data_IF_513411879421
#
_entry.id   IF_513411879421
#
_cell.length_a   1.000
_cell.length_b   1.000
_cell.length_c   1.000
_cell.angle_alpha   90.00
_cell.angle_beta   90.00
_cell.angle_gamma   90.00
#
_symmetry.space_group_name_H-M   'P 1'
#
loop_
_entity.id
_entity.type
_entity.pdbx_description
1 polymer ?
#
# COMPACT_ATOMS: atom_id res chain seq x y z
N UNK A 1 15.07 11.78 19.29
CA UNK A 1 14.98 10.63 18.24
C UNK A 1 15.85 9.85 18.13
N UNK A 2 15.84 8.67 18.57
CA UNK A 2 16.94 7.20 18.66
C UNK A 2 16.83 6.78 16.86
N UNK A 3 18.21 6.47 17.18
CA UNK A 3 18.28 5.42 15.77
C UNK A 3 17.68 4.35 15.24
N UNK A 4 16.98 3.88 16.32
CA UNK A 4 15.88 2.78 16.07
C UNK A 4 14.36 2.96 16.00
N UNK A 5 14.09 4.09 16.32
CA UNK A 5 12.22 5.05 16.59
C UNK A 5 11.93 4.51 15.35
N UNK A 6 10.92 3.85 14.69
CA UNK A 6 10.34 3.35 13.96
C UNK A 6 9.51 4.70 13.47
N UNK A 7 9.94 5.20 11.86
CA UNK A 7 9.08 6.00 11.12
C UNK A 7 8.19 5.36 10.29
N UNK A 8 7.06 6.71 9.74
CA UNK A 8 6.43 6.62 9.13
C UNK A 8 7.07 6.94 7.45
N UNK A 9 7.32 6.69 6.33
CA UNK A 9 8.07 7.40 5.77
C UNK A 9 7.35 7.55 4.34
N UNK A 10 6.35 6.57 4.35
CA UNK A 10 5.22 7.44 3.00
C UNK A 10 4.13 6.64 2.98
N UNK A 11 2.78 6.94 2.34
CA UNK A 11 1.42 6.48 2.81
C UNK A 11 0.79 6.81 1.17
N UNK A 12 -0.45 5.55 1.28
CA UNK A 12 -1.02 5.57 -0.23
C UNK A 12 -2.20 4.69 0.38
N UNK A 13 -2.99 5.38 -0.35
CA UNK A 13 -4.89 4.53 -0.64
C UNK A 13 -5.33 4.22 -1.81
N UNK A 14 -6.23 3.94 -1.87
CA UNK A 14 -7.15 3.78 -3.36
C UNK A 14 -7.91 4.70 -3.16
N UNK A 15 -9.04 5.82 -3.87
CA UNK A 15 -9.76 5.98 -3.38
C UNK A 15 -10.93 5.13 -3.00
N UNK A 16 -12.20 5.26 -2.30
CA UNK A 16 -13.06 4.81 -2.00
C UNK A 16 -14.33 4.31 -2.77
N UNK A 17 -14.28 3.10 -3.46
CA UNK A 17 -15.57 2.83 -4.13
C UNK A 17 -17.14 2.23 -3.23
N UNK A 18 -18.13 3.06 -4.13
CA UNK A 18 -19.03 2.57 -3.67
C UNK A 18 -19.52 0.85 -3.75
N UNK A 19 -20.42 -0.08 -2.91
CA UNK A 19 -20.68 -1.35 -2.95
C UNK A 19 -21.44 -1.28 -4.55
N UNK A 20 -20.97 -2.09 -5.67
CA UNK A 20 -21.26 -2.25 -6.98
C UNK A 20 -21.02 -1.36 -7.46
N UNK A 21 -20.12 -0.52 -7.26
CA UNK A 21 -19.29 0.77 -7.57
C UNK A 21 -18.13 0.56 -8.97
N UNK A 22 -17.67 2.11 -8.99
CA UNK A 22 -16.70 1.98 -9.80
C UNK A 22 -15.48 0.63 -9.48
N UNK A 23 -15.35 0.36 -8.45
CA UNK A 23 -14.36 -0.48 -8.62
C UNK A 23 -14.91 -1.87 -8.54
N UNK A 24 -15.90 -1.90 -8.40
CA UNK A 24 -16.36 -3.68 -8.37
C UNK A 24 -15.95 -4.73 -9.60
N UNK A 25 -15.40 -4.48 -10.43
CA UNK A 25 -14.51 -5.51 -11.12
C UNK A 25 -12.93 -5.74 -10.63
N UNK A 26 -12.63 -5.04 -10.05
CA UNK A 26 -11.03 -5.01 -9.39
C UNK A 26 -10.88 -6.28 -8.46
N UNK A 27 -9.92 -7.09 -8.13
CA UNK A 27 -10.13 -8.07 -7.02
C UNK A 27 -9.06 -6.75 -5.96
N UNK A 28 -9.18 -7.30 -4.75
CA UNK A 28 -8.98 -6.78 -3.68
C UNK A 28 -7.16 -6.89 -3.73
N UNK A 29 -6.64 -7.93 -4.32
CA UNK A 29 -5.06 -7.97 -4.68
C UNK A 29 -4.73 -7.01 -5.09
N UNK A 30 -5.04 -6.82 -6.06
CA UNK A 30 -4.98 -5.66 -7.41
C UNK A 30 -4.80 -4.68 -6.85
N UNK A 31 -5.77 -4.20 -5.85
CA UNK A 31 -6.23 -2.83 -4.98
C UNK A 31 -5.04 -3.03 -4.14
N UNK A 32 -4.75 -3.67 -3.32
CA UNK A 32 -3.43 -4.34 -2.34
C UNK A 32 -1.95 -3.63 -3.16
N UNK A 33 -1.99 -4.37 -4.20
CA UNK A 33 -0.72 -3.84 -4.92
C UNK A 33 -0.79 -2.80 -5.57
N UNK A 34 -1.71 -2.59 -5.40
CA UNK A 34 -1.51 -0.68 -6.68
C UNK A 34 -1.36 0.30 -5.50
N UNK A 35 -1.28 -0.09 -4.34
CA UNK A 35 -1.21 1.04 -3.25
C UNK A 35 0.06 0.71 -2.56
N UNK A 36 0.85 -0.33 -2.35
CA UNK A 36 1.74 -1.16 -2.15
C UNK A 36 2.76 0.25 -3.11
N UNK A 37 2.89 -0.75 -4.41
CA UNK A 37 3.78 0.11 -5.37
C UNK A 37 3.81 1.67 -5.57
N UNK A 38 2.95 2.28 -5.54
CA UNK A 38 2.36 3.85 -5.39
C UNK A 38 3.38 4.02 -3.82
N UNK A 39 3.20 3.52 -2.83
CA UNK A 39 3.42 3.66 -1.39
C UNK A 39 5.41 3.48 -1.37
N UNK A 40 5.65 2.53 -2.23
CA UNK A 40 7.19 2.82 -2.48
C UNK A 40 8.08 3.63 -3.56
N UNK A 41 7.32 3.76 -4.63
CA UNK A 41 7.34 4.72 -5.35
C UNK A 41 7.38 6.27 -4.60
N UNK A 42 6.40 6.57 -3.80
CA UNK A 42 6.39 7.93 -3.39
C UNK A 42 7.86 7.88 -2.39
N UNK A 43 7.80 7.01 -1.73
CA UNK A 43 9.34 7.13 -1.08
C UNK A 43 10.51 6.68 -1.77
N UNK A 44 10.61 5.78 -2.71
CA UNK A 44 11.51 6.10 -3.70
C UNK A 44 12.43 4.75 -3.37
N UNK A 45 11.84 3.97 -2.70
CA UNK A 45 11.73 3.15 -1.66
C UNK A 45 12.42 1.78 -2.83
N UNK A 46 13.11 0.73 -3.28
CA UNK A 46 12.75 -0.48 -4.06
C UNK A 46 12.43 -1.69 -3.45
N UNK A 47 11.65 -2.20 -4.17
CA UNK A 47 10.83 -3.08 -3.53
C UNK A 47 11.32 -4.29 -2.94
N UNK A 48 13.29 -5.07 -3.49
CA UNK A 48 13.89 -5.44 -3.02
C UNK A 48 14.37 -5.45 -1.23
N UNK A 49 13.75 -4.04 -0.96
CA UNK A 49 14.45 -3.77 0.42
C UNK A 49 13.23 -3.84 1.26
N UNK A 50 12.45 -4.12 0.96
CA UNK A 50 11.27 -4.92 1.90
C UNK A 50 11.68 -5.78 2.36
N UNK A 51 11.98 -5.93 3.58
CA UNK A 51 11.84 -7.37 4.44
C UNK A 51 10.54 -8.01 4.54
N UNK A 52 9.57 -7.65 4.84
CA UNK A 52 8.18 -7.83 5.09
C UNK A 52 7.08 -6.94 4.48
N UNK A 53 5.46 -8.12 4.03
CA UNK A 53 4.51 -6.77 3.93
C UNK A 53 3.47 -7.98 4.46
N UNK A 54 2.65 -6.98 5.07
CA UNK A 54 1.68 -7.14 6.32
C UNK A 54 0.34 -6.30 5.23
N UNK A 55 -0.70 -7.27 4.82
CA UNK A 55 -1.87 -6.69 4.25
C UNK A 55 -3.40 -7.31 5.05
N UNK A 56 -3.88 -6.70 5.51
CA UNK A 56 -5.42 -6.84 6.06
C UNK A 56 -6.75 -7.30 4.97
N UNK A 57 -7.33 -8.34 5.15
CA UNK A 57 -8.13 -8.37 4.46
C UNK A 57 -9.30 -9.22 5.13
N UNK A 58 -10.66 -8.80 4.32
CA UNK A 58 -11.80 -9.70 4.72
C UNK A 58 -12.73 -10.42 3.82
#
# INVERSE_FOLDING_TARGET
MNDLDPVIVSLARTPFGRLRGGLSSMVAADLGAHVIRAALERAGIPGEQVDQVILGTV
#
